data_IF_537427519426
#
_entry.id   IF_537427519426
#
_cell.length_a   1.000
_cell.length_b   1.000
_cell.length_c   1.000
_cell.angle_alpha   90.00
_cell.angle_beta   90.00
_cell.angle_gamma   90.00
#
_symmetry.space_group_name_H-M   'P 1'
#
loop_
_entity.id
_entity.type
_entity.pdbx_description
1 polymer ?
#
# COMPACT_ATOMS: atom_id res chain seq x y z
N UNK A 1 47.42 1.68 -31.42
CA UNK A 1 47.28 1.02 -30.48
C UNK A 1 46.25 2.14 -29.43
N UNK A 2 46.76 3.53 -29.12
CA UNK A 2 45.95 4.05 -28.13
C UNK A 2 44.72 4.65 -29.03
N UNK A 3 44.42 4.39 -30.28
CA UNK A 3 43.04 4.66 -30.63
C UNK A 3 42.10 3.67 -29.89
N UNK A 4 42.22 2.56 -30.55
CA UNK A 4 41.40 1.42 -30.02
C UNK A 4 41.29 1.45 -28.42
N UNK A 5 42.37 1.46 -28.12
CA UNK A 5 42.15 1.72 -26.19
C UNK A 5 41.17 2.52 -25.86
N UNK A 6 41.05 3.80 -26.46
CA UNK A 6 40.55 4.86 -26.28
C UNK A 6 38.69 4.29 -26.40
N UNK A 7 38.68 3.62 -27.60
CA UNK A 7 37.09 3.42 -28.09
C UNK A 7 36.67 2.14 -27.25
N UNK A 8 37.79 1.64 -26.63
CA UNK A 8 37.11 0.12 -25.58
C UNK A 8 37.04 0.98 -24.13
N UNK A 9 37.56 1.94 -24.01
CA UNK A 9 37.12 2.73 -22.63
C UNK A 9 35.60 3.65 -22.93
N UNK A 10 35.50 3.85 -24.00
CA UNK A 10 34.77 4.78 -24.38
C UNK A 10 33.50 3.89 -24.21
N UNK A 11 33.06 2.78 -24.96
CA UNK A 11 32.25 1.62 -24.60
C UNK A 11 31.68 0.88 -23.37
N UNK A 12 33.01 0.77 -22.57
CA UNK A 12 32.74 0.72 -21.39
C UNK A 12 31.67 1.31 -20.24
N UNK A 13 32.21 3.27 -20.80
CA UNK A 13 31.51 4.20 -20.32
C UNK A 13 30.31 4.24 -20.24
N UNK A 14 29.95 3.80 -21.75
CA UNK A 14 28.32 3.71 -22.31
C UNK A 14 27.19 2.91 -21.37
N UNK A 15 28.13 1.64 -21.41
CA UNK A 15 27.36 0.20 -20.65
C UNK A 15 27.72 0.49 -19.28
N UNK A 16 28.39 1.07 -18.53
CA UNK A 16 27.83 1.52 -17.22
C UNK A 16 27.15 2.60 -16.83
N UNK A 17 27.12 3.72 -17.95
CA UNK A 17 26.18 5.01 -17.53
C UNK A 17 24.91 4.00 -17.61
N UNK A 18 24.58 3.55 -18.63
CA UNK A 18 22.88 3.16 -18.80
C UNK A 18 22.82 1.64 -17.87
N UNK A 19 23.65 1.17 -17.45
CA UNK A 19 23.27 0.14 -15.82
C UNK A 19 22.88 1.12 -14.95
N UNK A 20 23.36 2.27 -14.16
CA UNK A 20 23.03 2.85 -13.08
C UNK A 20 21.77 3.51 -13.21
N UNK A 21 21.61 3.92 -14.53
CA UNK A 21 20.08 4.60 -14.80
C UNK A 21 18.75 3.32 -14.93
N UNK A 22 19.27 2.19 -15.24
CA UNK A 22 18.41 1.33 -15.17
C UNK A 22 18.16 0.98 -14.02
N UNK A 23 18.86 0.52 -13.17
CA UNK A 23 20.01 0.44 -11.46
C UNK A 23 17.96 0.87 -10.86
N UNK A 24 18.57 2.64 -10.85
CA UNK A 24 17.89 3.12 -9.64
C UNK A 24 16.46 3.52 -10.19
N UNK A 25 16.20 3.66 -11.80
CA UNK A 25 14.82 3.23 -12.04
C UNK A 25 13.75 1.48 -11.40
N UNK A 26 14.51 0.61 -11.55
CA UNK A 26 14.52 -0.52 -10.79
C UNK A 26 14.02 -0.27 -9.11
N UNK A 27 14.83 0.60 -9.06
CA UNK A 27 15.28 0.55 -7.49
C UNK A 27 13.41 1.23 -7.08
N UNK A 28 13.33 2.42 -7.96
CA UNK A 28 12.46 2.83 -7.14
C UNK A 28 11.05 2.18 -7.84
N UNK A 29 11.30 2.05 -8.71
CA UNK A 29 9.77 0.85 -8.98
C UNK A 29 9.50 -0.28 -7.74
N UNK A 30 10.43 -0.67 -7.27
CA UNK A 30 10.85 -2.06 -5.82
C UNK A 30 10.21 -1.42 -5.02
N UNK A 31 10.38 -0.11 -4.63
CA UNK A 31 10.01 0.86 -3.38
C UNK A 31 8.52 1.15 -3.18
N UNK A 32 8.15 1.63 -4.81
CA UNK A 32 6.95 1.81 -5.12
C UNK A 32 6.01 0.83 -4.84
N UNK A 33 6.47 -0.66 -5.44
CA UNK A 33 5.35 -2.10 -5.18
C UNK A 33 5.66 -2.87 -3.49
N UNK A 34 6.76 -2.03 -3.27
CA UNK A 34 6.67 -2.83 -1.84
C UNK A 34 5.78 -2.02 -0.82
N UNK A 35 5.48 -1.08 -1.11
CA UNK A 35 4.63 0.35 -0.42
C UNK A 35 3.53 -0.03 -0.34
N UNK A 36 2.88 -0.20 -2.03
CA UNK A 36 1.76 -1.23 -2.17
C UNK A 36 1.14 -1.75 -1.70
N UNK A 37 1.66 -3.26 -1.82
CA UNK A 37 2.05 -4.48 -0.99
C UNK A 37 1.52 -4.20 0.28
N UNK A 38 2.77 -3.40 1.19
CA UNK A 38 2.42 -2.89 2.62
C UNK A 38 0.85 -2.63 2.63
N UNK A 39 0.39 -1.60 2.06
CA UNK A 39 -0.78 -0.80 2.14
C UNK A 39 -1.96 -1.73 1.84
N UNK A 40 -1.81 -2.94 1.19
CA UNK A 40 -2.85 -3.78 1.23
C UNK A 40 -2.49 -4.66 1.97
N UNK A 41 -1.30 -4.87 2.88
CA UNK A 41 -1.31 -5.70 3.52
C UNK A 41 -2.11 -5.25 5.14
N UNK A 42 -1.91 -3.85 4.77
CA UNK A 42 -2.59 -3.29 6.35
C UNK A 42 -3.94 -3.02 6.01
N UNK A 43 -4.19 -2.69 5.11
CA UNK A 43 -6.03 -2.94 4.61
C UNK A 43 -6.49 -4.37 4.80
N UNK A 44 -6.06 -5.33 4.70
CA UNK A 44 -6.28 -6.48 4.83
C UNK A 44 -6.22 -6.34 6.49
N UNK A 45 -5.62 -6.06 7.51
CA UNK A 45 -5.39 -6.49 8.56
C UNK A 45 -6.64 -6.05 9.25
N UNK A 46 -6.86 -4.46 9.28
CA UNK A 46 -7.84 -3.39 9.53
C UNK A 46 -9.26 -3.79 8.60
N UNK A 47 -9.06 -4.83 7.55
CA UNK A 47 -10.60 -5.47 7.59
C UNK A 47 -11.05 -6.73 8.47
N UNK A 48 -10.08 -7.68 8.83
CA UNK A 48 -10.08 -8.60 9.14
C UNK A 48 -10.26 -7.83 10.82
N UNK A 49 -9.61 -7.10 11.20
CA UNK A 49 -10.43 -6.51 12.71
C UNK A 49 -11.94 -5.71 13.00
N UNK A 50 -12.25 -5.30 11.69
CA UNK A 50 -13.46 -5.05 11.32
C UNK A 50 -14.26 -6.12 11.30
N UNK A 51 -14.10 -6.49 10.51
CA UNK A 51 -14.72 -8.08 10.88
C UNK A 51 -15.04 -9.27 12.33
N UNK A 52 -13.91 -9.15 12.84
CA UNK A 52 -13.38 -9.34 14.35
C UNK A 52 -14.62 -8.94 15.13
N UNK A 53 -14.70 -7.23 15.02
CA UNK A 53 -15.56 -6.62 15.66
C UNK A 53 -17.17 -6.92 15.57
N UNK A 54 -17.54 -6.83 13.92
CA UNK A 54 -18.87 -7.52 13.51
C UNK A 54 -19.23 -8.45 14.09
N UNK A 55 -18.67 -9.54 14.38
CA UNK A 55 -18.97 -10.72 14.95
C UNK A 55 -19.06 -11.03 16.33
N UNK A 56 -18.45 -10.07 17.09
CA UNK A 56 -18.21 -9.97 18.55
C UNK A 56 -19.60 -9.74 19.23
N UNK A 57 -20.02 -9.98 19.72
CA UNK A 57 -21.01 -9.29 20.64
C UNK A 57 -21.17 -8.38 21.56
N UNK A 58 -22.09 -7.37 21.44
CA UNK A 58 -22.03 -5.98 21.68
C UNK A 58 -21.46 -5.79 23.60
N UNK A 59 -22.26 -6.88 24.14
CA UNK A 59 -22.01 -7.22 25.76
C UNK A 59 -20.27 -7.82 26.03
N UNK A 60 -19.74 -7.99 24.89
CA UNK A 60 -18.10 -8.05 24.93
C UNK A 60 -17.39 -6.75 24.27
N UNK A 61 -17.76 -6.08 24.15
CA UNK A 61 -17.78 -4.68 22.97
C UNK A 61 -17.42 -4.68 22.05
N UNK A 62 -17.79 -5.72 20.96
CA UNK A 62 -18.54 -5.68 19.95
C UNK A 62 -19.14 -5.05 19.23
N UNK A 63 -19.93 -5.25 17.79
CA UNK A 63 -20.44 -4.55 17.12
C UNK A 63 -21.89 -5.25 16.99
N UNK A 64 -21.97 -6.44 17.56
CA UNK A 64 -23.33 -7.56 17.59
C UNK A 64 -23.97 -7.39 16.42
N UNK A 65 -23.15 -7.75 15.31
CA UNK A 65 -23.73 -7.67 13.94
C UNK A 65 -24.07 -6.11 13.22
N UNK A 66 -23.61 -5.12 13.74
CA UNK A 66 -23.23 -4.41 13.05
C UNK A 66 -21.53 -3.33 13.15
N UNK A 67 -21.33 -2.94 11.95
CA UNK A 67 -20.24 -2.06 12.23
C UNK A 67 -20.27 -0.39 13.08
N UNK A 68 -21.31 -0.24 13.08
CA UNK A 68 -21.32 0.91 13.49
C UNK A 68 -20.42 1.25 15.07
N UNK A 69 -19.61 1.80 15.41
CA UNK A 69 -18.44 2.33 16.45
C UNK A 69 -17.57 1.88 16.17
N UNK A 70 -17.24 1.12 15.53
CA UNK A 70 -16.32 0.37 14.82
C UNK A 70 -14.58 1.75 14.48
N UNK A 71 -13.53 1.84 15.23
CA UNK A 71 -12.51 2.54 14.71
C UNK A 71 -11.51 2.37 14.38
N UNK A 72 -10.35 2.69 13.57
CA UNK A 72 -8.95 2.15 13.77
C UNK A 72 -8.42 2.49 14.64
N UNK A 73 -7.49 1.83 15.25
CA UNK A 73 -6.95 2.35 16.48
C UNK A 73 -6.39 2.86 16.06
N UNK A 74 -5.58 4.16 17.12
CA UNK A 74 -4.70 5.26 16.46
C UNK A 74 -3.37 4.80 15.96
N UNK A 75 -2.73 3.85 16.47
CA UNK A 75 -1.54 3.04 16.18
C UNK A 75 -1.32 2.53 14.78
N UNK A 76 -2.31 2.41 13.93
CA UNK A 76 -2.58 1.70 12.80
C UNK A 76 -3.40 2.74 12.19
N UNK A 77 -3.87 3.93 12.45
CA UNK A 77 -4.00 5.01 10.88
C UNK A 77 -3.46 5.62 10.62
N UNK A 78 -2.07 5.81 11.03
CA UNK A 78 -0.60 6.19 10.21
C UNK A 78 0.18 4.88 10.71
N UNK A 79 0.78 4.14 9.25
CA UNK A 79 1.83 3.45 9.29
C UNK A 79 2.93 4.02 8.17
N UNK A 80 4.06 2.95 8.79
CA UNK A 80 5.33 3.49 7.79
C UNK A 80 4.77 3.25 6.25
N UNK A 81 3.51 2.30 5.74
CA UNK A 81 3.38 2.59 4.46
C UNK A 81 2.33 3.58 3.95
N UNK A 82 1.58 4.13 5.28
CA UNK A 82 0.33 4.72 4.53
C UNK A 82 -0.44 5.05 5.74
N UNK A 83 -0.74 5.88 5.53
CA UNK A 83 -2.14 6.63 6.48
C UNK A 83 -3.77 5.91 5.60
N UNK A 84 -4.72 5.77 6.95
CA UNK A 84 -6.03 5.11 6.89
C UNK A 84 -6.90 5.84 7.06
N UNK A 85 -8.37 6.11 6.50
CA UNK A 85 -9.12 6.47 6.71
C UNK A 85 -10.30 5.92 6.19
N UNK A 86 -10.71 5.47 7.52
CA UNK A 86 -12.20 4.80 7.73
C UNK A 86 -13.70 5.53 7.40
N UNK A 87 -14.46 5.03 6.37
CA UNK A 87 -16.00 5.22 6.72
C UNK A 87 -16.72 4.26 7.00
N UNK A 88 -17.33 4.39 8.05
CA UNK A 88 -18.21 3.37 8.47
C UNK A 88 -19.38 3.51 8.34
N UNK A 89 -20.38 2.31 7.93
CA UNK A 89 -21.91 2.09 7.83
C UNK A 89 -22.33 1.12 8.58
N UNK A 90 -23.70 0.77 8.82
CA UNK A 90 -24.03 -0.28 9.45
C UNK A 90 -23.34 -1.89 9.37
N UNK A 91 -23.71 -1.65 7.63
CA UNK A 91 -22.88 -3.61 7.11
C UNK A 91 -21.92 -3.53 6.00
N UNK A 92 -21.55 -2.65 6.22
CA UNK A 92 -19.98 -2.33 5.40
C UNK A 92 -19.27 -0.87 5.74
N UNK A 93 -17.75 -1.48 5.57
CA UNK A 93 -16.86 -0.48 6.21
C UNK A 93 -16.32 -0.26 4.44
N UNK A 94 -15.87 1.01 4.45
CA UNK A 94 -14.90 1.58 3.31
C UNK A 94 -13.79 2.30 3.94
N UNK A 95 -12.22 1.74 3.55
CA UNK A 95 -10.61 1.80 4.66
C UNK A 95 -10.20 2.20 2.75
N UNK A 96 -9.87 3.69 3.11
CA UNK A 96 -9.13 4.36 2.15
C UNK A 96 -7.41 4.33 2.83
N UNK A 97 -7.01 3.79 2.07
CA UNK A 97 -5.75 3.31 2.20
C UNK A 97 -4.52 4.49 1.52
N UNK A 98 -3.97 5.42 2.07
CA UNK A 98 -3.22 6.36 1.13
C UNK A 98 -1.38 5.61 1.30
N UNK A 99 -0.89 5.61 0.40
CA UNK A 99 0.64 5.22 0.68
C UNK A 99 1.16 6.52 0.84
N UNK A 100 2.25 5.93 1.17
CA UNK A 100 4.10 7.39 1.27
C UNK A 100 4.82 7.28 0.15
N UNK A 101 4.94 5.92 -0.62
CA UNK A 101 5.61 6.21 -2.12
C UNK A 101 4.21 6.96 -3.57
N UNK A 102 4.98 7.66 -4.07
CA UNK A 102 4.67 7.89 -5.34
C UNK A 102 5.03 7.36 -6.57
N UNK A 103 4.06 6.31 -7.29
CA UNK A 103 4.20 5.95 -8.46
C UNK A 103 4.40 6.67 -9.83
N UNK A 104 5.39 6.07 -10.82
CA UNK A 104 6.14 6.77 -11.92
C UNK A 104 5.41 7.89 -12.06
N UNK A 105 4.02 8.54 -12.44
CA UNK A 105 2.95 9.42 -12.18
C UNK A 105 3.18 10.44 -11.66
N UNK A 106 3.75 10.01 -10.74
CA UNK A 106 4.04 11.29 -9.27
C UNK A 106 2.42 10.79 -8.42
N UNK A 107 1.56 10.30 -8.91
CA UNK A 107 0.34 9.92 -7.80
C UNK A 107 0.61 9.56 -6.35
N UNK A 108 0.37 9.24 -5.46
CA UNK A 108 0.81 8.88 -4.22
C UNK A 108 -0.50 7.26 -4.54
N UNK A 109 -0.01 6.62 -3.87
CA UNK A 109 -0.97 4.96 -4.30
C UNK A 109 -2.02 5.15 -3.39
N UNK A 110 -2.71 4.73 -4.20
CA UNK A 110 -4.45 4.85 -3.08
C UNK A 110 -5.05 3.29 -3.16
N UNK A 111 -5.67 2.94 -1.86
CA UNK A 111 -6.55 1.90 -2.26
C UNK A 111 -7.63 2.04 -1.29
N UNK A 112 -8.42 1.40 -2.00
CA UNK A 112 -9.88 1.09 -0.97
C UNK A 112 -9.96 -0.29 -0.75
N UNK A 113 -10.29 -0.24 0.76
CA UNK A 113 -10.89 -1.57 1.27
C UNK A 113 -12.31 -1.66 1.42
N UNK A 114 -13.23 -2.59 0.76
CA UNK A 114 -14.77 -2.86 1.65
C UNK A 114 -14.36 -3.92 1.88
N UNK A 115 -15.18 -3.71 3.11
CA UNK A 115 -15.80 -4.86 4.55
C UNK A 115 -17.05 -5.03 4.15
N UNK A 116 -17.32 -6.59 4.12
CA UNK A 116 -17.88 -6.99 4.89
C UNK A 116 -18.62 -7.55 5.65
N UNK A 117 -19.99 -8.21 6.47
CA UNK A 117 -19.50 -9.36 6.91
C UNK A 117 -18.91 -10.65 6.70
N UNK A 118 -18.81 -10.91 5.49
CA UNK A 118 -18.25 -12.08 5.22
C UNK A 118 -16.98 -11.95 3.99
N UNK A 119 -16.75 -10.84 3.34
CA UNK A 119 -15.62 -11.12 2.48
C UNK A 119 -15.34 -9.41 2.67
N UNK A 120 -13.94 -9.14 2.43
CA UNK A 120 -12.69 -7.69 2.41
C UNK A 120 -12.42 -7.80 0.50
N UNK A 121 -12.43 -6.72 0.36
CA UNK A 121 -11.85 -6.72 -1.19
C UNK A 121 -11.39 -5.27 -1.09
N UNK A 122 -9.86 -5.00 -1.40
CA UNK A 122 -8.98 -4.33 -1.61
C UNK A 122 -8.62 -3.90 -3.57
N UNK A 123 -9.80 -2.73 -3.81
CA UNK A 123 -9.29 -2.46 -4.97
C UNK A 123 -8.13 -1.01 -4.98
N UNK A 124 -7.45 -0.76 -6.25
CA UNK A 124 -7.05 -0.04 -6.60
C UNK A 124 -7.63 1.09 -6.65
N UNK A 125 -7.64 1.98 -6.27
CA UNK A 125 -8.27 3.49 -6.71
C UNK A 125 -7.53 4.60 -7.36
N UNK A 126 -6.26 4.71 -7.33
CA UNK A 126 -5.54 6.08 -8.02
C UNK A 126 -3.87 5.29 -7.28
#
# INVERSE_FOLDING_TARGET
>A
MGQQQLLLIVLGVIVVGIAVVVGINLFNANAVSSNRDGVVSDLNNLGAMAQQYYKKPGSMGGGGNTFTGWTIPTQLDTTANGNYAPSVSAQTITIQGYGTEKNDAGTTIQHTATVSPTSITVVLTQ
#
